data_IF_623219035347
#
_entry.id   IF_623219035347
#
_cell.length_a   1.000
_cell.length_b   1.000
_cell.length_c   1.000
_cell.angle_alpha   90.00
_cell.angle_beta   90.00
_cell.angle_gamma   90.00
#
_symmetry.space_group_name_H-M   'P 1'
#
loop_
_entity.id
_entity.type
_entity.pdbx_description
1 polymer ?
#
# COMPACT_ATOMS: atom_id res chain seq x y z
N UNK A 1 13.20 16.31 6.78
CA UNK A 1 12.71 15.11 7.57
C UNK A 1 11.03 15.43 7.29
N UNK A 2 9.91 15.11 6.50
CA UNK A 2 8.74 15.35 6.75
C UNK A 2 8.34 14.27 8.51
N UNK A 3 8.26 15.72 9.40
CA UNK A 3 8.01 15.17 10.53
C UNK A 3 7.07 15.09 10.75
N UNK A 4 5.60 14.75 10.32
CA UNK A 4 4.35 14.73 10.57
C UNK A 4 4.67 14.95 12.68
N UNK A 5 3.69 15.80 12.57
CA UNK A 5 3.06 15.67 14.28
C UNK A 5 2.21 13.96 14.60
N UNK A 6 2.88 13.71 15.58
CA UNK A 6 1.84 12.38 16.14
C UNK A 6 0.38 13.02 16.39
N UNK A 7 -0.39 12.57 15.51
CA UNK A 7 -2.05 12.06 15.35
C UNK A 7 -2.59 11.16 15.74
N UNK A 8 -3.04 10.79 16.46
CA UNK A 8 -3.83 9.72 17.29
C UNK A 8 -4.26 8.51 15.72
N UNK A 9 -3.93 7.55 15.43
CA UNK A 9 -4.23 6.82 14.99
C UNK A 9 -5.85 6.69 14.22
N UNK A 10 -6.53 6.85 15.01
CA UNK A 10 -7.91 7.09 14.63
C UNK A 10 -8.40 8.33 13.59
N UNK A 11 -7.58 9.43 13.90
CA UNK A 11 -8.12 10.43 12.75
C UNK A 11 -7.36 10.11 11.10
N UNK A 12 -6.14 9.12 11.46
CA UNK A 12 -5.75 8.97 10.47
C UNK A 12 -6.56 7.86 9.10
N UNK A 13 -7.20 7.23 9.41
CA UNK A 13 -8.22 6.43 8.96
C UNK A 13 -9.34 7.20 8.49
N UNK A 14 -9.77 8.36 8.99
CA UNK A 14 -10.53 9.66 8.25
C UNK A 14 -9.96 9.96 7.23
N UNK A 15 -8.84 10.26 6.74
CA UNK A 15 -8.34 11.23 6.13
C UNK A 15 -8.17 10.87 4.73
N UNK A 16 -9.30 11.51 4.26
CA UNK A 16 -9.89 10.76 2.62
C UNK A 16 -8.48 12.03 1.76
N UNK A 17 -7.83 12.82 2.26
CA UNK A 17 -7.17 13.36 0.91
C UNK A 17 -6.14 12.96 1.00
N UNK A 18 -5.30 12.66 -0.20
CA UNK A 18 -3.47 12.02 -0.25
C UNK A 18 -4.07 10.42 0.42
N UNK A 19 -5.08 9.63 0.47
CA UNK A 19 -4.73 8.22 1.34
C UNK A 19 -4.90 7.43 -0.32
N UNK A 20 -4.42 6.41 -0.03
CA UNK A 20 -5.05 5.22 -1.05
C UNK A 20 -6.25 4.94 -1.35
N UNK A 21 -6.84 5.06 -0.35
CA UNK A 21 -8.47 4.53 -0.01
C UNK A 21 -9.02 5.34 -1.31
N UNK A 22 -9.14 6.97 -1.65
CA UNK A 22 -9.43 7.29 -3.10
C UNK A 22 -9.05 6.02 -4.10
N UNK A 23 -7.90 5.99 -4.53
CA UNK A 23 -7.13 5.33 -5.64
C UNK A 23 -7.95 3.85 -5.57
N UNK A 24 -8.72 3.03 -5.04
CA UNK A 24 -8.72 1.86 -4.66
C UNK A 24 -10.30 1.56 -4.60
N UNK A 25 -11.18 3.05 -4.48
CA UNK A 25 -12.50 2.90 -4.01
C UNK A 25 -13.36 2.26 -5.04
N UNK A 26 -13.20 2.35 -6.21
CA UNK A 26 -13.65 1.67 -7.36
C UNK A 26 -13.92 0.26 -7.80
N UNK A 27 -12.67 -0.49 -6.47
CA UNK A 27 -12.23 -1.66 -6.77
C UNK A 27 -13.26 -2.46 -5.55
N UNK A 28 -13.07 -1.65 -4.58
CA UNK A 28 -13.48 -1.74 -3.25
C UNK A 28 -15.15 -1.76 -3.49
N UNK A 29 -15.94 -0.87 -4.03
CA UNK A 29 -17.20 -0.99 -4.30
C UNK A 29 -17.84 -2.01 -5.12
N UNK A 30 -16.84 -1.94 -6.27
CA UNK A 30 -16.99 -3.32 -7.45
C UNK A 30 -17.48 -4.73 -6.72
N UNK A 31 -16.45 -4.80 -5.85
CA UNK A 31 -16.50 -6.06 -5.02
C UNK A 31 -17.70 -5.77 -3.71
N UNK A 32 -17.86 -4.88 -3.56
CA UNK A 32 -18.89 -4.92 -2.48
C UNK A 32 -20.20 -5.45 -3.29
N UNK A 33 -20.67 -4.21 -4.50
CA UNK A 33 -21.73 -4.97 -5.28
C UNK A 33 -21.93 -6.66 -5.71
N UNK A 34 -20.61 -6.83 -6.06
CA UNK A 34 -20.39 -8.09 -6.57
C UNK A 34 -20.82 -9.61 -5.67
N UNK A 35 -20.48 -8.70 -3.86
CA UNK A 35 -20.97 -9.95 -3.12
C UNK A 35 -22.32 -10.05 -2.53
N UNK A 36 -22.85 -8.17 -2.65
CA UNK A 36 -24.29 -8.21 -2.57
C UNK A 36 -25.03 -9.17 -3.94
N UNK A 37 -24.65 -8.86 -4.87
CA UNK A 37 -25.40 -10.42 -6.41
C UNK A 37 -25.01 -11.51 -5.77
N UNK A 38 -23.99 -11.97 -5.49
CA UNK A 38 -23.68 -13.18 -5.40
C UNK A 38 -24.78 -13.87 -3.93
N UNK A 39 -25.02 -13.06 -2.95
CA UNK A 39 -26.07 -13.67 -1.85
C UNK A 39 -26.99 -13.29 -2.22
N UNK A 40 -27.66 -12.43 -3.08
CA UNK A 40 -29.40 -12.53 -3.85
C UNK A 40 -29.18 -13.76 -4.47
N UNK A 41 -28.25 -14.45 -5.37
CA UNK A 41 -28.03 -15.21 -6.72
C UNK A 41 -27.93 -16.70 -6.08
N UNK A 42 -27.67 -16.62 -4.14
CA UNK A 42 -27.41 -18.04 -3.57
C UNK A 42 -28.67 -19.16 -3.42
N UNK A 43 -30.10 -18.73 -3.62
CA UNK A 43 -31.17 -19.42 -3.42
C UNK A 43 -31.24 -20.12 -4.87
N UNK A 44 -30.77 -19.25 -6.16
CA UNK A 44 -31.02 -20.16 -7.26
C UNK A 44 -29.93 -21.29 -7.50
N UNK A 45 -28.72 -20.42 -7.25
CA UNK A 45 -27.84 -21.23 -7.05
C UNK A 45 -27.74 -23.20 -6.53
N UNK A 46 -28.63 -23.36 -5.60
CA UNK A 46 -28.47 -24.14 -4.44
C UNK A 46 -29.68 -24.96 -5.32
N UNK A 47 -30.20 -24.85 -6.35
CA UNK A 47 -31.10 -25.70 -7.45
C UNK A 47 -29.85 -26.45 -8.19
N UNK A 48 -28.84 -25.41 -8.93
CA UNK A 48 -27.87 -26.13 -10.01
C UNK A 48 -27.46 -27.26 -9.35
N UNK A 49 -26.93 -27.06 -8.11
CA UNK A 49 -26.05 -28.70 -8.07
C UNK A 49 -24.56 -28.56 -7.63
N UNK A 50 -24.32 -27.42 -8.28
CA UNK A 50 -22.63 -27.26 -8.60
C UNK A 50 -21.60 -27.42 -7.00
N UNK A 51 -20.80 -27.98 -7.14
CA UNK A 51 -20.36 -27.44 -5.88
C UNK A 51 -19.24 -25.95 -5.78
N UNK A 52 -19.19 -25.40 -5.42
CA UNK A 52 -18.15 -24.08 -5.15
C UNK A 52 -16.85 -24.50 -3.90
N UNK A 53 -15.65 -24.61 -3.84
CA UNK A 53 -15.49 -24.63 -2.75
C UNK A 53 -13.86 -23.85 -2.86
N UNK A 54 -13.53 -23.40 -1.35
CA UNK A 54 -13.15 -21.95 -0.91
C UNK A 54 -11.19 -22.47 -1.51
N UNK A 55 -11.12 -23.53 -1.37
CA UNK A 55 -9.74 -24.14 -1.82
C UNK A 55 -8.81 -23.88 -2.52
N UNK A 56 -9.24 -23.18 -3.99
CA UNK A 56 -8.51 -22.71 -4.91
C UNK A 56 -8.26 -21.46 -4.44
N UNK A 57 -9.25 -20.95 -3.62
CA UNK A 57 -9.02 -19.55 -3.80
C UNK A 57 -8.16 -19.59 -2.28
N UNK A 58 -7.88 -20.02 -1.69
CA UNK A 58 -6.93 -20.03 -0.26
C UNK A 58 -5.96 -20.19 -1.15
N UNK A 59 -4.99 -21.45 -1.75
CA UNK A 59 -3.62 -21.15 -2.33
C UNK A 59 -3.54 -19.84 -3.27
N UNK A 60 -4.51 -19.72 -3.63
CA UNK A 60 -4.20 -17.90 -4.94
C UNK A 60 -3.87 -17.30 -4.05
N UNK A 61 -4.63 -16.41 -2.84
CA UNK A 61 -4.54 -15.87 -1.61
C UNK A 61 -2.80 -15.97 -1.29
N UNK A 62 -2.71 -17.13 -0.74
CA UNK A 62 -1.02 -17.34 -0.19
C UNK A 62 -0.09 -16.86 -1.61
N UNK A 63 -0.15 -17.11 -2.17
CA UNK A 63 0.65 -17.12 -3.41
C UNK A 63 0.69 -15.48 -4.12
N UNK A 64 -0.16 -14.73 -4.33
CA UNK A 64 -0.45 -13.32 -3.92
C UNK A 64 0.30 -12.44 -2.90
N UNK A 65 0.06 -12.93 -1.51
CA UNK A 65 0.44 -12.63 -0.27
C UNK A 65 1.71 -12.40 -0.52
N UNK A 66 2.79 -13.45 -0.94
CA UNK A 66 3.93 -14.01 -0.55
C UNK A 66 4.44 -12.77 -1.96
N UNK A 67 4.05 -12.63 -3.01
CA UNK A 67 4.36 -11.63 -4.09
C UNK A 67 4.37 -10.28 -3.95
N UNK A 68 3.50 -10.07 -3.14
CA UNK A 68 2.97 -8.69 -2.83
C UNK A 68 4.01 -8.60 -1.71
N UNK A 69 5.14 -9.49 -0.82
CA UNK A 69 5.26 -8.96 0.14
C UNK A 69 6.53 -9.05 -0.24
N UNK A 70 7.47 -9.14 -1.18
CA UNK A 70 8.57 -9.23 -2.24
C UNK A 70 8.50 -7.79 -2.78
N UNK A 71 7.18 -7.82 -3.37
CA UNK A 71 7.26 -6.59 -3.94
C UNK A 71 7.28 -5.00 -2.86
N UNK A 72 6.62 -5.36 -1.95
CA UNK A 72 6.55 -4.35 -1.21
C UNK A 72 8.06 -3.92 -0.57
N UNK A 73 8.70 -4.48 -0.19
CA UNK A 73 10.06 -4.60 0.18
C UNK A 73 10.67 -4.34 -0.73
N UNK A 74 10.69 -4.43 -2.48
CA UNK A 74 11.45 -3.62 -2.99
C UNK A 74 11.02 -2.72 -3.24
N UNK A 75 10.23 -2.27 -3.10
CA UNK A 75 9.38 -1.04 -3.38
C UNK A 75 9.99 0.36 -1.93
N UNK A 76 9.71 -0.15 -1.06
CA UNK A 76 10.51 0.25 0.58
C UNK A 76 11.79 0.48 0.36
N UNK A 77 12.82 -0.73 -0.34
CA UNK A 77 13.91 -0.12 -0.45
C UNK A 77 14.10 0.77 -1.22
N UNK A 78 13.95 0.89 -2.32
CA UNK A 78 14.25 1.72 -3.52
C UNK A 78 13.60 3.33 -2.69
N UNK A 79 12.87 3.24 -2.16
CA UNK A 79 12.33 4.68 -1.65
C UNK A 79 13.62 4.84 -0.22
N UNK A 80 13.90 3.95 0.63
CA UNK A 80 15.34 4.46 1.18
C UNK A 80 16.34 4.80 0.88
N UNK A 81 16.65 3.78 -0.45
CA UNK A 81 18.03 5.03 -1.18
C UNK A 81 17.66 6.01 -1.64
N UNK A 82 16.44 6.00 -2.44
CA UNK A 82 16.08 7.72 -2.67
C UNK A 82 16.24 8.75 -1.33
N UNK A 83 15.58 8.48 -0.24
CA UNK A 83 16.12 9.47 0.91
C UNK A 83 17.49 8.97 1.42
N UNK A 84 18.30 8.13 0.91
CA UNK A 84 19.95 7.98 1.47
C UNK A 84 20.27 9.13 0.59
N UNK A 85 20.26 9.51 -0.65
CA UNK A 85 21.15 10.30 -1.67
C UNK A 85 20.67 10.81 -1.35
N UNK A 86 19.61 11.88 -1.21
CA UNK A 86 18.50 13.25 -0.88
C UNK A 86 20.03 13.48 0.49
N UNK A 87 20.03 12.61 1.25
CA UNK A 87 20.97 12.82 2.43
C UNK A 87 22.27 13.72 2.15
N UNK A 88 22.80 12.29 1.65
CA UNK A 88 23.91 12.16 1.10
C UNK A 88 24.39 13.92 0.48
N UNK A 89 23.69 14.62 -0.63
CA UNK A 89 23.28 15.75 -1.33
C UNK A 89 23.54 16.65 -0.06
N UNK A 90 22.81 16.43 1.15
CA UNK A 90 22.34 18.10 1.85
C UNK A 90 24.03 17.58 2.45
N UNK A 91 24.78 16.27 2.90
CA UNK A 91 25.49 16.38 3.57
C UNK A 91 27.29 16.98 2.63
N UNK A 92 27.10 16.80 1.83
CA UNK A 92 28.03 16.75 0.76
C UNK A 92 28.24 18.49 0.53
N UNK A 93 26.94 19.13 0.31
CA UNK A 93 27.11 21.23 0.30
C UNK A 93 27.18 21.35 1.58
N UNK A 94 26.83 20.76 2.70
CA UNK A 94 27.33 21.21 4.17
C UNK A 94 28.62 21.15 4.27
N UNK A 95 29.39 20.05 3.60
CA UNK A 95 31.14 20.08 3.99
C UNK A 95 31.48 21.24 2.69
N UNK A 96 31.21 21.20 2.10
CA UNK A 96 31.79 22.26 0.93
C UNK A 96 31.71 22.87 1.33
N UNK A 97 30.62 23.99 2.02
CA UNK A 97 30.20 25.04 2.55
C UNK A 97 31.43 25.38 3.57
N UNK A 98 31.75 24.28 4.44
CA UNK A 98 33.01 24.64 5.65
C UNK A 98 34.01 24.79 4.92
N UNK A 99 34.44 23.75 4.12
CA UNK A 99 35.90 24.05 3.18
C UNK A 99 35.98 25.05 2.95
N UNK A 100 35.27 25.79 2.19
CA UNK A 100 35.12 27.14 1.75
C UNK A 100 35.51 27.94 2.66
N UNK A 101 34.44 27.98 4.04
CA UNK A 101 35.15 29.17 4.80
C UNK A 101 35.89 28.83 5.52
N UNK A 102 36.41 27.67 5.81
CA UNK A 102 37.88 27.72 6.14
C UNK A 102 39.30 27.88 5.59
N UNK A 103 39.37 28.19 4.22
CA UNK A 103 40.28 27.88 3.16
C UNK A 103 40.69 29.39 2.60
N UNK A 104 38.62 30.12 2.25
CA UNK A 104 39.19 31.43 2.50
C UNK A 104 38.66 32.52 3.22
#
# INVERSE_FOLDING_TARGET
MIVRPQQHWLRRIFVWHGSVLSKISSRLLLNFLFSIAVIFMLPWYTHLGIKFTLAPFSILGVAIAIFLGFRNNAGYARYVEARKLWGQLMIASRSLLREVKTTL
#
